data_IF_313052870757
#
_entry.id   IF_313052870757
#
_cell.length_a   1.000
_cell.length_b   1.000
_cell.length_c   1.000
_cell.angle_alpha   90.00
_cell.angle_beta   90.00
_cell.angle_gamma   90.00
#
_symmetry.space_group_name_H-M   'P 1'
#
loop_
_entity.id
_entity.type
_entity.pdbx_description
1 polymer ?
#
# COMPACT_ATOMS: atom_id res chain seq x y z
N UNK A 1 12.18 -48.66 31.72
CA UNK A 1 13.09 -49.11 32.96
C UNK A 1 13.39 -47.42 33.43
N UNK A 2 13.43 -47.28 34.29
CA UNK A 2 14.22 -46.37 35.46
C UNK A 2 15.46 -45.89 35.44
N UNK A 3 15.80 -44.93 35.53
CA UNK A 3 16.67 -44.65 36.77
C UNK A 3 16.99 -42.87 36.58
N UNK A 4 16.14 -42.30 37.78
CA UNK A 4 16.63 -40.78 37.71
C UNK A 4 17.64 -40.97 39.43
N UNK A 5 18.78 -40.53 39.54
CA UNK A 5 19.74 -40.41 40.59
C UNK A 5 19.95 -38.74 40.74
N UNK A 6 19.70 -37.76 41.53
CA UNK A 6 20.01 -36.52 42.11
C UNK A 6 21.28 -36.37 42.13
N UNK A 7 21.88 -35.11 41.70
CA UNK A 7 22.88 -34.59 42.74
C UNK A 7 22.27 -32.54 42.85
N UNK A 8 22.82 -32.11 44.30
CA UNK A 8 22.71 -30.94 44.27
C UNK A 8 23.49 -29.64 43.96
N UNK A 9 23.46 -28.57 44.16
CA UNK A 9 24.47 -27.28 43.82
C UNK A 9 25.65 -27.24 44.45
N UNK A 10 26.75 -27.26 43.39
CA UNK A 10 28.14 -26.87 44.42
C UNK A 10 28.77 -25.74 43.45
N UNK A 11 29.14 -24.57 44.04
CA UNK A 11 29.18 -23.19 43.89
C UNK A 11 30.42 -23.25 42.91
N UNK A 12 30.56 -23.15 41.51
CA UNK A 12 32.22 -22.96 40.70
C UNK A 12 32.64 -21.51 40.96
N UNK A 13 34.06 -21.10 41.38
CA UNK A 13 34.45 -20.41 41.33
C UNK A 13 34.66 -19.62 40.28
N UNK A 14 35.48 -18.58 39.85
CA UNK A 14 34.66 -17.66 38.44
C UNK A 14 35.92 -17.14 37.69
N UNK A 15 37.02 -18.64 38.08
CA UNK A 15 38.83 -18.43 37.60
C UNK A 15 38.94 -19.82 36.52
N UNK A 16 38.53 -20.11 35.51
CA UNK A 16 38.79 -21.07 34.87
C UNK A 16 38.33 -21.31 33.28
N UNK A 17 38.03 -20.20 32.42
CA UNK A 17 38.12 -20.02 30.90
C UNK A 17 39.20 -20.46 30.04
N UNK A 18 38.76 -21.90 29.45
CA UNK A 18 39.85 -22.38 28.58
C UNK A 18 39.88 -21.44 27.52
N UNK A 19 41.11 -21.21 27.01
CA UNK A 19 41.44 -20.62 25.97
C UNK A 19 41.01 -20.39 24.77
N UNK A 20 40.34 -19.51 23.90
CA UNK A 20 39.59 -19.47 22.46
C UNK A 20 40.84 -20.22 21.38
N UNK A 21 40.91 -21.05 21.13
CA UNK A 21 41.89 -21.16 19.89
C UNK A 21 40.85 -20.45 18.55
N UNK A 22 42.23 -19.15 18.64
CA UNK A 22 42.34 -18.46 17.65
C UNK A 22 41.56 -19.35 16.07
N UNK A 23 41.13 -19.67 15.65
CA UNK A 23 41.08 -20.42 13.88
C UNK A 23 41.54 -19.22 13.10
N UNK A 24 43.02 -18.82 12.48
CA UNK A 24 43.51 -17.84 11.83
C UNK A 24 43.18 -18.29 10.42
N UNK A 25 41.83 -17.64 9.63
CA UNK A 25 41.55 -18.15 8.40
C UNK A 25 42.80 -17.60 7.70
N UNK A 26 43.04 -18.74 6.82
CA UNK A 26 44.16 -18.61 5.61
C UNK A 26 43.25 -17.90 4.59
N UNK A 27 43.93 -16.27 4.68
CA UNK A 27 43.71 -15.76 3.19
C UNK A 27 43.70 -16.29 2.30
N UNK A 28 43.30 -16.98 1.54
CA UNK A 28 43.25 -17.13 -0.14
C UNK A 28 43.47 -15.61 -0.67
N UNK A 29 44.55 -15.59 -0.94
CA UNK A 29 44.81 -14.57 -2.49
C UNK A 29 43.31 -14.63 -3.69
N UNK A 30 42.86 -14.33 -3.17
CA UNK A 30 41.52 -14.22 -4.34
C UNK A 30 41.56 -13.73 -5.48
N UNK A 31 42.82 -13.44 -6.41
CA UNK A 31 43.16 -12.32 -7.17
C UNK A 31 41.59 -11.94 -7.47
N UNK A 32 41.02 -10.40 -7.59
CA UNK A 32 40.11 -9.92 -7.97
C UNK A 32 39.80 -10.29 -9.61
N UNK A 33 38.76 -11.27 -10.03
CA UNK A 33 38.39 -11.80 -11.14
C UNK A 33 38.34 -10.77 -11.85
N UNK A 34 38.55 -10.19 -12.81
CA UNK A 34 38.24 -9.03 -13.91
C UNK A 34 37.14 -9.41 -14.87
N UNK A 35 35.99 -8.70 -14.18
CA UNK A 35 34.65 -8.73 -14.94
C UNK A 35 34.72 -8.88 -16.33
N UNK A 36 34.23 -10.26 -17.24
CA UNK A 36 34.46 -10.28 -18.77
C UNK A 36 33.38 -8.97 -18.75
N UNK A 37 33.92 -8.27 -20.32
CA UNK A 37 32.87 -7.25 -20.35
C UNK A 37 31.58 -7.83 -21.26
N UNK A 38 30.77 -7.93 -20.10
CA UNK A 38 29.21 -8.42 -20.74
C UNK A 38 28.49 -7.31 -21.61
N UNK A 39 28.30 -8.21 -22.98
CA UNK A 39 27.66 -7.63 -23.91
C UNK A 39 26.26 -6.83 -23.76
N UNK A 40 25.92 -5.89 -24.48
CA UNK A 40 24.60 -4.93 -24.25
C UNK A 40 23.70 -5.99 -23.79
N UNK A 41 22.95 -7.23 -24.32
CA UNK A 41 22.04 -7.82 -24.31
C UNK A 41 22.28 -8.81 -23.14
N UNK A 42 23.58 -9.41 -22.96
CA UNK A 42 23.68 -10.00 -21.61
C UNK A 42 23.38 -8.69 -20.49
N UNK A 43 23.69 -7.84 -20.78
CA UNK A 43 23.56 -6.68 -19.37
C UNK A 43 21.87 -6.47 -19.16
N UNK A 44 21.41 -5.82 -20.49
CA UNK A 44 20.19 -6.06 -20.59
C UNK A 44 19.56 -7.19 -19.80
N UNK A 45 19.23 -8.11 -19.96
CA UNK A 45 18.47 -9.82 -20.09
C UNK A 45 19.11 -10.15 -18.45
N UNK A 46 20.08 -9.74 -18.08
CA UNK A 46 20.52 -9.85 -16.54
C UNK A 46 19.62 -8.59 -15.68
N UNK A 47 19.40 -7.34 -16.05
CA UNK A 47 18.68 -6.43 -15.28
C UNK A 47 17.16 -6.58 -15.85
N UNK A 48 16.80 -7.16 -16.80
CA UNK A 48 15.36 -7.61 -17.03
C UNK A 48 15.04 -8.65 -16.18
N UNK A 49 15.69 -9.63 -15.71
CA UNK A 49 15.79 -10.96 -14.80
C UNK A 49 15.70 -10.17 -13.27
N UNK A 50 16.48 -9.01 -13.07
CA UNK A 50 16.27 -8.43 -11.77
C UNK A 50 14.67 -7.94 -11.53
N UNK A 51 14.48 -7.38 -12.63
CA UNK A 51 13.01 -6.42 -12.04
C UNK A 51 12.12 -7.41 -13.37
N UNK A 52 12.29 -8.79 -13.20
CA UNK A 52 10.99 -9.75 -14.08
C UNK A 52 9.22 -9.17 -14.13
N UNK A 53 9.26 -9.34 -13.08
CA UNK A 53 7.90 -8.75 -12.32
C UNK A 53 7.28 -7.43 -13.30
N UNK A 54 8.14 -5.98 -12.93
CA UNK A 54 7.53 -5.06 -13.18
C UNK A 54 7.80 -5.02 -14.64
N UNK A 55 8.74 -5.91 -15.54
CA UNK A 55 8.83 -5.61 -16.93
C UNK A 55 7.52 -6.54 -17.77
N UNK A 56 7.58 -7.71 -17.28
CA UNK A 56 6.39 -8.80 -17.73
C UNK A 56 4.73 -7.53 -17.35
N UNK A 57 4.70 -7.26 -16.39
CA UNK A 57 3.54 -6.71 -16.17
C UNK A 57 3.35 -5.49 -17.15
N UNK A 58 4.52 -4.23 -17.21
CA UNK A 58 4.47 -3.71 -18.21
C UNK A 58 4.37 -4.23 -19.90
N UNK A 59 5.08 -5.48 -20.19
CA UNK A 59 4.70 -5.83 -21.29
C UNK A 59 3.52 -6.26 -21.36
N UNK A 60 2.60 -7.08 -20.47
CA UNK A 60 1.10 -7.34 -20.64
C UNK A 60 0.66 -6.09 -21.03
N UNK A 61 0.49 -4.89 -20.05
CA UNK A 61 -0.58 -4.25 -20.62
C UNK A 61 -0.26 -3.64 -22.11
N UNK A 62 1.16 -3.22 -22.38
CA UNK A 62 1.48 -2.94 -23.73
C UNK A 62 0.44 -3.55 -24.90
N UNK A 63 0.94 -5.05 -24.70
CA UNK A 63 0.46 -6.68 -25.59
C UNK A 63 -1.19 -6.29 -25.53
N UNK A 64 -1.49 -6.83 -24.34
CA UNK A 64 -3.29 -6.13 -23.62
C UNK A 64 -3.62 -4.58 -24.44
N UNK A 65 -3.06 -3.55 -24.45
CA UNK A 65 -3.82 -2.14 -25.19
C UNK A 65 -3.47 -2.06 -26.69
N UNK A 66 -2.34 -2.81 -27.48
CA UNK A 66 -2.20 -2.62 -28.51
C UNK A 66 -3.28 -3.88 -29.21
N UNK A 67 -3.37 -5.33 -28.76
CA UNK A 67 -4.46 -6.01 -28.99
C UNK A 67 -5.57 -5.61 -29.08
N UNK A 68 -6.07 -5.82 -27.79
CA UNK A 68 -7.51 -4.88 -27.67
C UNK A 68 -7.65 -3.92 -28.83
N UNK A 69 -6.51 -3.14 -28.99
CA UNK A 69 -7.04 -1.47 -30.04
C UNK A 69 -7.32 -2.43 -31.52
N UNK A 70 -6.18 -3.14 -31.71
CA UNK A 70 -6.64 -3.97 -33.60
C UNK A 70 -7.58 -4.75 -33.34
N UNK A 71 -8.21 -5.32 -32.30
CA UNK A 71 -9.49 -6.47 -32.44
C UNK A 71 -10.42 -5.21 -32.75
N UNK A 72 -10.68 -4.10 -32.16
CA UNK A 72 -11.72 -3.10 -31.55
C UNK A 72 -11.51 -2.68 -33.41
N UNK A 73 -10.72 -2.19 -33.99
CA UNK A 73 -10.64 -1.68 -35.29
C UNK A 73 -11.02 -2.52 -36.66
N UNK A 74 -10.66 -3.93 -36.14
CA UNK A 74 -10.10 -5.29 -37.40
C UNK A 74 -12.10 -5.70 -37.22
N UNK A 75 -12.83 -5.59 -37.05
CA UNK A 75 -14.26 -5.47 -36.75
C UNK A 75 -15.47 -5.99 -35.56
N UNK A 76 -16.70 -5.57 -36.07
CA UNK A 76 -17.40 -5.94 -34.66
C UNK A 76 -17.15 -7.20 -34.18
N UNK A 77 -16.77 -7.51 -32.61
CA UNK A 77 -16.67 -8.90 -32.24
C UNK A 77 -18.09 -9.19 -31.47
N UNK A 78 -18.52 -10.49 -31.97
CA UNK A 78 -19.43 -10.88 -31.27
C UNK A 78 -18.73 -10.72 -29.11
N UNK A 79 -20.16 -10.95 -28.99
CA UNK A 79 -20.46 -10.88 -27.11
C UNK A 79 -19.76 -11.78 -26.67
N UNK A 80 -19.66 -13.04 -27.19
CA UNK A 80 -19.08 -14.59 -27.03
C UNK A 80 -17.58 -14.74 -26.91
N UNK A 81 -17.21 -13.99 -28.14
CA UNK A 81 -15.39 -13.86 -28.11
C UNK A 81 -14.56 -13.05 -27.26
N UNK A 82 -15.20 -11.78 -27.04
CA UNK A 82 -15.61 -10.67 -25.68
C UNK A 82 -15.00 -11.39 -24.49
N UNK A 83 -15.78 -12.25 -24.44
CA UNK A 83 -15.94 -12.82 -23.03
C UNK A 83 -15.11 -13.74 -22.63
N UNK A 84 -14.54 -15.08 -23.87
CA UNK A 84 -13.55 -15.60 -23.80
C UNK A 84 -12.42 -15.24 -24.14
N UNK A 85 -12.01 -13.90 -24.61
CA UNK A 85 -10.77 -13.40 -24.96
C UNK A 85 -10.16 -12.70 -22.70
N UNK A 86 -11.65 -12.28 -22.60
CA UNK A 86 -11.70 -11.70 -20.87
C UNK A 86 -11.35 -12.63 -19.88
N UNK A 87 -12.34 -13.97 -20.13
CA UNK A 87 -11.92 -14.99 -19.01
C UNK A 87 -10.69 -14.75 -18.28
N UNK A 88 -9.39 -15.29 -18.76
CA UNK A 88 -8.66 -15.50 -18.01
C UNK A 88 -7.99 -14.15 -16.79
N UNK A 89 -8.51 -12.67 -17.41
CA UNK A 89 -8.37 -11.53 -16.43
C UNK A 89 -9.77 -11.69 -15.76
N UNK A 90 -10.78 -12.20 -15.84
CA UNK A 90 -12.01 -12.66 -14.52
C UNK A 90 -11.14 -13.34 -13.19
N UNK A 91 -10.48 -14.32 -14.02
CA UNK A 91 -10.06 -15.44 -13.46
C UNK A 91 -8.82 -15.18 -12.29
N UNK A 92 -8.18 -13.80 -12.88
CA UNK A 92 -7.21 -13.18 -12.00
C UNK A 92 -7.88 -12.13 -11.14
N UNK A 93 -8.58 -11.40 -11.53
CA UNK A 93 -9.80 -10.85 -10.55
C UNK A 93 -10.28 -11.28 -9.15
N UNK A 94 -10.78 -12.95 -9.60
CA UNK A 94 -11.24 -13.45 -8.45
C UNK A 94 -10.49 -14.33 -7.74
N UNK A 95 -9.03 -14.37 -8.44
CA UNK A 95 -7.50 -14.78 -7.60
C UNK A 95 -7.52 -14.06 -6.36
N UNK A 96 -7.17 -12.45 -7.27
CA UNK A 96 -6.52 -11.68 -6.13
C UNK A 96 -8.28 -11.22 -5.01
N UNK A 97 -9.47 -11.11 -5.10
CA UNK A 97 -10.30 -11.32 -4.49
C UNK A 97 -10.70 -12.15 -3.13
N UNK A 98 -9.60 -13.57 -3.47
CA UNK A 98 -9.86 -14.71 -2.75
C UNK A 98 -8.53 -14.26 -1.67
N UNK A 99 -7.97 -13.58 -1.94
CA UNK A 99 -6.26 -13.10 -1.22
C UNK A 99 -7.09 -12.11 -0.46
N UNK A 100 -7.97 -11.44 -0.08
CA UNK A 100 -7.96 -10.10 0.48
C UNK A 100 -8.40 -10.72 1.75
N UNK A 101 -9.18 -11.38 2.71
CA UNK A 101 -9.73 -12.57 3.21
C UNK A 101 -8.12 -12.51 4.57
N UNK A 102 -8.08 -13.37 4.18
CA UNK A 102 -6.53 -14.06 4.93
C UNK A 102 -5.38 -13.12 5.00
N UNK A 103 -5.24 -11.99 3.91
CA UNK A 103 -4.40 -10.48 4.03
C UNK A 103 -4.67 -10.14 5.03
N UNK A 104 -6.29 -9.21 4.86
CA UNK A 104 -6.55 -8.67 6.31
C UNK A 104 -6.16 -8.43 7.47
N UNK A 105 -6.77 -10.22 7.50
CA UNK A 105 -6.71 -10.82 9.16
C UNK A 105 -5.38 -11.04 9.46
N UNK A 106 -4.30 -11.67 8.59
CA UNK A 106 -2.77 -11.85 9.06
C UNK A 106 -2.51 -10.60 9.17
N UNK A 107 -2.44 -9.64 8.61
CA UNK A 107 -1.49 -8.06 8.47
C UNK A 107 -2.00 -7.31 9.78
N UNK A 108 -3.53 -6.95 9.99
CA UNK A 108 -3.98 -6.15 10.77
C UNK A 108 -3.60 -7.00 12.50
N UNK A 109 -3.44 -8.38 12.54
CA UNK A 109 -3.61 -9.13 13.82
C UNK A 109 -1.50 -8.75 14.30
N UNK A 110 -0.73 -9.12 13.01
CA UNK A 110 0.26 -8.87 13.47
C UNK A 110 0.83 -7.26 13.24
N UNK A 111 0.31 -6.77 12.56
CA UNK A 111 0.60 -4.99 12.56
C UNK A 111 0.11 -4.22 13.75
N UNK A 112 -0.93 -4.55 14.42
CA UNK A 112 -1.64 -4.02 15.83
C UNK A 112 -0.75 -4.66 17.18
N UNK A 113 -0.78 -6.03 17.12
CA UNK A 113 -0.05 -6.52 17.97
C UNK A 113 1.36 -6.49 18.24
N UNK A 114 2.09 -6.47 17.59
CA UNK A 114 3.58 -5.84 17.37
C UNK A 114 3.68 -4.31 18.19
N UNK A 115 2.54 -3.14 18.45
CA UNK A 115 2.33 -2.52 18.56
C UNK A 115 2.44 -2.40 20.23
N UNK A 116 3.92 -2.70 20.96
CA UNK A 116 4.02 -3.18 22.46
C UNK A 116 3.38 -1.91 22.70
N UNK A 117 2.21 -1.26 23.62
CA UNK A 117 1.23 0.06 24.21
C UNK A 117 2.30 0.26 25.03
N UNK A 118 3.47 -0.90 25.66
CA UNK A 118 3.89 -0.62 26.84
C UNK A 118 5.49 -0.18 26.31
N UNK A 119 5.81 -0.75 25.86
CA UNK A 119 7.10 0.40 25.47
C UNK A 119 7.08 1.09 24.53
N UNK A 120 5.89 1.25 23.88
CA UNK A 120 5.74 2.52 22.45
C UNK A 120 5.80 3.60 23.34
N UNK A 121 5.46 3.68 24.99
CA UNK A 121 5.73 5.00 25.34
C UNK A 121 5.03 6.43 25.19
N UNK A 122 5.54 7.51 25.85
CA UNK A 122 4.68 8.79 25.48
C UNK A 122 5.39 8.85 23.75
N UNK A 123 6.37 8.66 23.53
CA UNK A 123 6.67 8.75 21.74
C UNK A 123 5.82 8.42 20.82
N UNK A 124 5.66 6.56 20.86
CA UNK A 124 4.76 6.17 20.26
C UNK A 124 3.70 6.91 20.30
N UNK A 125 2.48 6.96 20.94
CA UNK A 125 1.40 7.07 21.08
C UNK A 125 1.26 8.43 20.30
N UNK A 126 2.39 9.84 20.53
CA UNK A 126 2.35 10.64 19.49
C UNK A 126 2.85 10.59 17.89
N UNK A 127 3.63 9.60 17.76
CA UNK A 127 3.77 9.33 16.25
C UNK A 127 2.32 8.57 15.86
N UNK A 128 1.63 7.64 16.52
CA UNK A 128 0.41 7.14 16.12
C UNK A 128 -0.85 7.94 15.36
N UNK A 129 -0.74 9.00 16.96
CA UNK A 129 -1.90 10.22 16.41
C UNK A 129 -1.14 11.28 15.12
N UNK A 130 0.00 11.33 14.66
CA UNK A 130 0.70 12.37 13.57
C UNK A 130 0.39 11.07 12.51
N UNK A 131 0.71 10.13 12.57
CA UNK A 131 -0.16 9.35 11.22
C UNK A 131 -1.16 8.77 11.29
N UNK A 132 -2.37 8.87 12.12
CA UNK A 132 -3.34 8.33 11.59
C UNK A 132 -4.22 10.60 11.44
N UNK A 133 -3.81 11.04 12.19
CA UNK A 133 -3.98 12.40 11.52
C UNK A 133 -3.60 12.96 10.22
N UNK A 134 -2.37 12.90 9.91
CA UNK A 134 -2.33 12.64 8.31
C UNK A 134 -3.24 12.15 7.26
N UNK A 135 -3.08 10.87 7.81
CA UNK A 135 -3.77 9.74 6.54
C UNK A 135 -5.40 10.30 6.56
N UNK A 136 -5.69 10.81 7.38
CA UNK A 136 -7.36 11.28 7.41
C UNK A 136 -7.25 12.56 6.66
N UNK A 137 -6.46 13.57 6.79
CA UNK A 137 -6.00 14.48 6.24
C UNK A 137 -6.09 14.31 4.33
N UNK A 138 -5.46 13.25 4.31
CA UNK A 138 -4.54 13.22 2.95
C UNK A 138 -6.36 12.44 2.56
N UNK A 139 -7.05 11.23 2.93
CA UNK A 139 -8.32 10.47 2.16
C UNK A 139 -9.27 11.73 2.00
N UNK A 140 -9.36 12.89 2.98
CA UNK A 140 -10.23 14.01 2.97
C UNK A 140 -9.74 14.89 1.68
N UNK A 141 -8.52 15.67 1.85
CA UNK A 141 -8.14 15.97 0.23
C UNK A 141 -8.22 14.67 -0.64
N UNK A 142 -8.09 13.76 -0.57
CA UNK A 142 -8.64 13.06 -2.06
C UNK A 142 -10.26 13.24 -1.99
N UNK A 143 -11.09 13.26 -1.54
CA UNK A 143 -12.23 13.14 -1.67
C UNK A 143 -12.35 14.22 -2.12
N UNK A 144 -12.13 15.35 -1.72
CA UNK A 144 -12.49 16.84 -1.87
C UNK A 144 -12.00 17.24 -3.40
N UNK A 145 -10.59 16.53 -3.88
CA UNK A 145 -9.99 16.97 -5.29
C UNK A 145 -11.27 16.45 -6.28
N UNK A 146 -11.38 14.69 -6.11
CA UNK A 146 -11.98 14.04 -6.83
C UNK A 146 -13.69 14.91 -7.15
N UNK A 147 -14.11 15.33 -6.42
CA UNK A 147 -15.35 15.94 -6.32
C UNK A 147 -15.43 16.88 -7.56
N UNK A 148 -14.25 17.70 -6.78
CA UNK A 148 -13.99 19.04 -7.95
C UNK A 148 -13.60 19.16 -9.15
N UNK A 149 -13.23 17.81 -9.64
CA UNK A 149 -12.46 17.86 -10.97
C UNK A 149 -13.91 16.93 -11.53
N UNK A 150 -14.65 16.10 -11.08
CA UNK A 150 -16.07 15.30 -11.63
C UNK A 150 -16.94 16.42 -11.72
N UNK A 151 -16.68 17.03 -10.67
CA UNK A 151 -18.35 18.12 -11.08
C UNK A 151 -17.95 19.22 -12.35
N UNK A 152 -16.59 19.55 -12.46
CA UNK A 152 -16.47 20.39 -13.88
C UNK A 152 -16.18 19.85 -14.85
N UNK A 153 -16.49 18.26 -14.79
CA UNK A 153 -16.65 17.46 -16.00
C UNK A 153 -17.58 17.39 -16.77
N UNK A 154 -18.66 17.15 -15.60
CA UNK A 154 -20.39 17.43 -16.18
C UNK A 154 -21.06 18.93 -16.67
N UNK A 155 -19.98 20.02 -16.30
CA UNK A 155 -20.62 21.43 -16.79
C UNK A 155 -19.98 21.91 -17.99
N UNK A 156 -19.80 21.10 -18.86
CA UNK A 156 -18.91 21.02 -20.08
C UNK A 156 -19.87 20.96 -21.06
N UNK A 157 -21.19 20.46 -20.67
CA UNK A 157 -22.01 20.18 -21.90
C UNK A 157 -23.43 21.30 -21.12
N UNK A 158 -23.09 22.73 -21.50
CA UNK A 158 -24.36 23.24 -21.60
C UNK A 158 -24.76 23.34 -22.58
N UNK A 159 -26.25 22.80 -22.86
CA UNK A 159 -26.87 23.00 -23.96
C UNK A 159 -27.19 24.66 -24.35
N UNK A 160 -26.62 25.27 -25.86
CA UNK A 160 -27.07 25.77 -26.48
C UNK A 160 -28.66 25.73 -26.93
N UNK A 161 -29.53 25.72 -26.43
CA UNK A 161 -31.14 26.28 -26.21
C UNK A 161 -31.26 27.40 -26.44
N UNK A 162 -31.27 28.13 -27.52
CA UNK A 162 -31.88 29.10 -27.55
C UNK A 162 -33.24 28.51 -28.62
N UNK A 163 -34.51 28.16 -27.45
CA UNK A 163 -35.77 28.05 -28.10
C UNK A 163 -36.45 29.46 -28.02
N UNK A 164 -36.86 30.22 -28.57
CA UNK A 164 -38.21 30.92 -28.83
C UNK A 164 -39.32 30.55 -29.01
N UNK A 165 -39.70 29.04 -30.37
CA UNK A 165 -40.89 28.53 -30.32
C UNK A 165 -41.59 27.72 -29.54
N UNK A 166 -42.48 27.86 -30.21
CA UNK A 166 -44.27 26.94 -29.80
C UNK A 166 -43.82 25.47 -29.39
N UNK A 167 -43.27 25.33 -29.29
CA UNK A 167 -42.07 23.83 -28.72
C UNK A 167 -42.42 23.11 -27.29
N UNK A 168 -42.28 24.72 -26.63
CA UNK A 168 -42.57 24.42 -24.92
C UNK A 168 -43.65 23.77 -24.76
N UNK A 169 -44.51 23.61 -25.56
CA UNK A 169 -46.03 23.30 -24.73
C UNK A 169 -46.19 21.66 -24.99
N UNK A 170 -45.13 21.08 -26.10
CA UNK A 170 -45.38 19.76 -26.42
C UNK A 170 -44.45 18.92 -25.96
N UNK A 171 -43.09 19.65 -25.10
CA UNK A 171 -41.98 19.48 -24.49
C UNK A 171 -42.78 18.94 -23.05
N UNK A 172 -43.94 19.60 -22.93
CA UNK A 172 -44.09 19.06 -21.14
C UNK A 172 -45.17 17.26 -21.40
N UNK A 173 -45.86 17.11 -22.71
CA UNK A 173 -46.84 16.12 -23.28
C UNK A 173 -45.97 15.13 -23.25
N UNK A 174 -44.32 15.32 -23.67
CA UNK A 174 -43.33 14.29 -23.84
C UNK A 174 -42.70 14.08 -23.00
N UNK A 175 -42.52 14.53 -21.94
CA UNK A 175 -41.49 14.00 -20.73
C UNK A 175 -41.69 12.96 -20.66
N UNK A 176 -40.03 12.19 -20.67
CA UNK A 176 -40.02 10.83 -20.59
C UNK A 176 -39.91 10.57 -19.15
N UNK A 177 -40.13 9.30 -18.69
CA UNK A 177 -40.87 8.79 -16.99
C UNK A 177 -39.60 9.65 -16.41
N UNK A 178 -39.84 10.54 -15.57
CA UNK A 178 -38.82 11.42 -14.82
C UNK A 178 -38.42 10.56 -13.74
N UNK A 179 -37.33 9.40 -13.84
CA UNK A 179 -36.97 8.77 -13.27
C UNK A 179 -35.67 9.54 -11.54
N UNK A 180 -37.48 9.29 -10.75
CA UNK A 180 -36.86 9.96 -9.42
C UNK A 180 -36.22 8.90 -8.83
N UNK A 181 -34.59 9.27 -8.70
CA UNK A 181 -33.66 8.65 -7.85
C UNK A 181 -34.10 8.54 -6.20
N UNK A 182 -34.73 7.52 -5.97
CA UNK A 182 -35.60 7.65 -4.38
C UNK A 182 -33.55 6.65 -3.99
N UNK A 183 -33.51 7.61 -2.93
CA UNK A 183 -32.42 6.29 -2.05
C UNK A 183 -33.48 5.25 -1.22
N UNK A 184 -33.04 4.14 -1.56
CA UNK A 184 -33.51 3.23 -0.62
C UNK A 184 -32.40 2.52 0.01
N UNK A 185 -32.25 1.63 0.92
CA UNK A 185 -31.78 0.92 1.42
C UNK A 185 -31.52 -0.75 0.87
N UNK A 186 -30.93 -1.29 0.48
CA UNK A 186 -30.63 -2.22 -0.14
C UNK A 186 -29.43 -2.98 0.26
N UNK A 187 -30.23 -4.79 1.07
CA UNK A 187 -29.13 -5.28 1.08
C UNK A 187 -28.51 -5.72 0.27
N UNK A 188 -27.19 -5.75 0.37
CA UNK A 188 -26.01 -6.37 -1.11
C UNK A 188 -25.46 -7.47 -0.53
N UNK A 189 -25.57 -8.38 -1.03
CA UNK A 189 -24.74 -9.82 -0.86
C UNK A 189 -23.46 -9.54 -1.23
N UNK A 190 -22.90 -9.74 -0.05
CA UNK A 190 -21.34 -9.42 -0.57
C UNK A 190 -21.08 -9.87 1.51
N UNK A 191 -19.17 -9.76 1.11
CA UNK A 191 -18.35 -9.28 2.40
C UNK A 191 -18.26 -8.93 2.86
N UNK A 192 -18.52 -8.13 4.13
CA UNK A 192 -18.49 -7.46 5.20
C UNK A 192 -17.34 -7.28 5.53
N UNK A 193 -16.48 -6.29 4.20
CA UNK A 193 -14.87 -6.52 5.03
C UNK A 193 -14.85 -5.13 6.28
N UNK A 194 -16.22 -4.06 6.15
CA UNK A 194 -15.90 -2.74 7.42
C UNK A 194 -16.18 -4.12 8.74
N UNK A 195 -16.90 -4.79 8.64
CA UNK A 195 -17.15 -5.86 9.88
C UNK A 195 -16.04 -6.39 10.58
N UNK A 196 -15.48 -6.93 8.98
CA UNK A 196 -14.35 -7.63 9.60
C UNK A 196 -12.90 -7.22 9.87
N UNK A 197 -13.10 -6.01 9.55
CA UNK A 197 -11.80 -5.40 9.90
C UNK A 197 -11.88 -4.39 10.91
N UNK A 198 -13.14 -4.09 11.52
CA UNK A 198 -13.46 -4.02 13.29
C UNK A 198 -13.08 -4.80 14.23
N UNK A 199 -13.75 -6.11 13.55
CA UNK A 199 -13.33 -7.36 14.69
C UNK A 199 -11.87 -7.24 14.82
N UNK A 200 -11.02 -7.67 13.98
CA UNK A 200 -9.78 -7.87 14.10
C UNK A 200 -8.92 -6.63 14.13
N UNK A 201 -8.96 -5.54 14.37
CA UNK A 201 -8.61 -4.30 14.64
C UNK A 201 -8.55 -4.79 16.54
N UNK A 202 -9.68 -5.25 16.87
CA UNK A 202 -10.34 -4.84 18.72
C UNK A 202 -9.16 -6.36 18.76
N UNK A 203 -9.21 -7.54 18.33
CA UNK A 203 -8.96 -8.52 18.24
C UNK A 203 -7.04 -8.51 18.35
N UNK A 204 -6.86 -7.61 17.63
CA UNK A 204 -5.20 -7.48 17.34
C UNK A 204 -4.92 -6.75 18.67
N UNK A 205 -5.69 -5.82 19.00
CA UNK A 205 -4.97 -4.62 20.28
C UNK A 205 -5.40 -5.95 21.63
N UNK A 206 -6.17 -6.49 21.71
CA UNK A 206 -6.18 -7.52 22.88
C UNK A 206 -5.27 -8.73 23.18
N UNK A 207 -4.84 -9.05 21.73
CA UNK A 207 -3.89 -10.20 21.68
C UNK A 207 -2.63 -9.56 22.01
N UNK A 208 -2.02 -8.12 21.60
CA UNK A 208 -0.88 -7.51 21.88
C UNK A 208 -0.61 -7.05 23.23
N UNK A 209 -1.87 -7.22 24.19
CA UNK A 209 -2.28 -6.83 25.40
C UNK A 209 -1.68 -8.11 26.37
N UNK A 210 -2.21 -9.15 25.84
CA UNK A 210 -1.65 -10.39 26.23
C UNK A 210 -0.08 -10.99 26.45
N UNK A 211 0.64 -10.60 25.86
CA UNK A 211 2.19 -10.28 25.80
C UNK A 211 2.28 -12.51 25.65
N UNK A 212 3.28 -12.69 26.17
CA UNK A 212 3.73 -14.34 25.98
C UNK A 212 3.04 -15.05 25.49
N UNK A 213 1.71 -15.18 26.28
CA UNK A 213 0.62 -15.65 25.94
C UNK A 213 0.12 -15.71 24.65
N UNK A 214 0.17 -14.82 23.88
CA UNK A 214 -0.36 -14.58 22.26
C UNK A 214 0.77 -14.94 21.76
N UNK A 215 2.00 -15.06 21.85
CA UNK A 215 3.12 -15.38 21.03
C UNK A 215 2.86 -16.58 20.03
N UNK A 216 2.67 -17.50 20.08
CA UNK A 216 2.08 -18.37 19.25
C UNK A 216 1.31 -18.13 18.37
N UNK A 217 -0.15 -17.28 18.55
CA UNK A 217 -1.12 -16.84 17.99
C UNK A 217 -0.56 -15.31 16.50
N UNK A 218 0.66 -15.10 17.37
CA UNK A 218 1.54 -13.92 16.70
C UNK A 218 2.61 -14.89 15.67
N UNK A 219 2.75 -15.78 15.55
CA UNK A 219 3.79 -16.39 14.87
C UNK A 219 2.95 -17.18 14.12
N UNK A 220 2.13 -17.26 14.24
CA UNK A 220 0.94 -18.57 13.11
C UNK A 220 0.11 -17.36 12.07
N UNK A 221 -0.27 -16.04 12.69
CA UNK A 221 -0.76 -15.04 11.88
C UNK A 221 0.88 -14.12 10.95
N UNK A 222 1.53 -14.21 11.32
CA UNK A 222 3.22 -13.78 10.90
C UNK A 222 3.62 -14.65 9.76
N UNK A 223 3.32 -16.34 10.12
CA UNK A 223 3.72 -16.90 8.70
C UNK A 223 2.91 -16.65 8.19
N UNK A 224 1.58 -16.44 8.29
CA UNK A 224 0.09 -16.88 6.98
C UNK A 224 0.25 -15.60 6.57
N UNK A 225 1.04 -13.92 7.04
CA UNK A 225 1.02 -13.26 6.53
C UNK A 225 2.23 -13.66 5.21
N UNK A 226 3.55 -14.39 5.63
CA UNK A 226 4.13 -14.75 4.37
C UNK A 226 3.97 -15.48 3.40
N UNK A 227 3.15 -16.22 3.84
CA UNK A 227 2.14 -16.73 2.61
C UNK A 227 1.66 -16.33 1.63
N UNK A 228 1.06 -16.00 2.36
CA UNK A 228 -0.28 -15.13 1.17
C UNK A 228 0.58 -14.22 0.32
N UNK A 229 1.44 -13.58 1.14
CA UNK A 229 2.45 -12.52 0.35
C UNK A 229 3.14 -13.11 -1.27
N UNK A 230 3.58 -14.61 -0.92
CA UNK A 230 4.28 -15.69 -1.77
C UNK A 230 2.80 -15.79 -3.15
N UNK A 231 2.26 -16.10 -2.65
CA UNK A 231 0.40 -16.35 -3.43
C UNK A 231 0.49 -15.01 -3.96
N UNK A 232 0.23 -13.18 -3.49
CA UNK A 232 0.04 -12.47 -4.52
C UNK A 232 1.71 -12.57 -5.16
N UNK A 233 2.39 -13.23 -5.30
CA UNK A 233 3.64 -12.49 -6.23
C UNK A 233 3.38 -13.67 -6.92
N UNK A 234 2.96 -14.98 -6.77
CA UNK A 234 2.70 -15.91 -7.83
C UNK A 234 2.47 -15.81 -8.58
N UNK A 235 1.10 -15.26 -8.43
CA UNK A 235 -0.42 -14.68 -8.94
C UNK A 235 0.15 -13.67 -10.05
N UNK A 236 0.77 -12.91 -9.65
CA UNK A 236 1.30 -11.08 -10.39
C UNK A 236 2.35 -11.23 -11.44
N UNK A 237 3.09 -13.07 -11.12
CA UNK A 237 3.88 -13.82 -12.06
C UNK A 237 3.33 -13.99 -13.75
N UNK A 238 2.05 -13.71 -13.45
CA UNK A 238 1.16 -14.29 -14.79
C UNK A 238 1.05 -12.92 -15.61
N UNK A 239 1.54 -12.69 -15.95
CA UNK A 239 0.91 -11.06 -17.13
C UNK A 239 0.43 -11.48 -18.08
N UNK A 240 -0.01 -12.59 -18.39
CA UNK A 240 -1.28 -13.16 -19.60
C UNK A 240 -2.37 -12.75 -19.02
N UNK A 241 -2.68 -12.44 -17.71
CA UNK A 241 -3.64 -12.44 -16.83
C UNK A 241 -4.00 -10.72 -17.36
N UNK A 242 -3.20 -9.98 -17.28
CA UNK A 242 -3.42 -8.73 -17.22
C UNK A 242 -3.30 -8.36 -18.34
N UNK A 243 -2.90 -8.96 -19.55
CA UNK A 243 -2.63 -8.47 -20.79
C UNK A 243 -4.33 -9.08 -21.58
N UNK A 244 -5.01 -10.07 -21.07
CA UNK A 244 -6.26 -10.35 -21.10
C UNK A 244 -7.31 -9.32 -20.49
N UNK A 245 -6.73 -9.01 -19.66
CA UNK A 245 -7.58 -8.21 -18.97
C UNK A 245 -7.99 -7.37 -19.35
N UNK A 246 -7.03 -5.93 -20.09
CA UNK A 246 -6.60 -4.99 -20.36
C UNK A 246 -7.72 -5.18 -22.00
N UNK A 247 -7.24 -6.14 -22.80
CA UNK A 247 -7.57 -6.55 -24.14
C UNK A 247 -9.06 -6.62 -23.70
N UNK A 248 -9.94 -7.83 -23.27
CA UNK A 248 -11.15 -7.86 -23.07
C UNK A 248 -11.69 -6.33 -22.48
N UNK A 249 -11.04 -5.88 -21.80
CA UNK A 249 -12.11 -4.27 -21.26
C UNK A 249 -11.92 -3.20 -22.64
N UNK A 250 -10.81 -3.33 -23.42
CA UNK A 250 -10.60 -2.17 -24.28
C UNK A 250 -11.85 -2.21 -25.28
N UNK A 251 -12.13 -3.67 -25.20
CA UNK A 251 -13.13 -4.13 -26.61
C UNK A 251 -14.36 -4.05 -26.16
N UNK A 252 -14.66 -4.08 -24.87
CA UNK A 252 -16.30 -3.76 -24.29
C UNK A 252 -16.63 -2.52 -24.15
N UNK A 253 -15.79 -1.25 -24.13
CA UNK A 253 -16.20 -0.38 -23.83
C UNK A 253 -16.32 0.41 -25.56
N UNK A 254 -18.19 1.17 -25.51
CA UNK A 254 -18.19 1.46 -26.39
C UNK A 254 -17.36 3.17 -26.93
N UNK A 255 -17.19 3.72 -26.25
CA UNK A 255 -16.49 5.48 -26.11
C UNK A 255 -15.14 5.07 -25.38
N UNK A 256 -13.96 4.97 -26.32
CA UNK A 256 -12.65 4.52 -25.58
C UNK A 256 -12.18 6.13 -25.26
N UNK A 257 -12.54 6.99 -26.13
CA UNK A 257 -11.65 8.44 -25.87
C UNK A 257 -12.23 8.90 -24.42
N UNK A 258 -13.52 8.54 -24.37
CA UNK A 258 -13.96 9.39 -22.87
C UNK A 258 -13.42 8.38 -21.74
N UNK A 259 -13.72 7.23 -21.96
CA UNK A 259 -12.84 6.30 -20.63
C UNK A 259 -11.08 6.40 -20.60
N UNK A 260 -10.82 7.45 -22.04
CA UNK A 260 -8.93 7.13 -21.70
C UNK A 260 -8.88 8.57 -20.99
N UNK A 261 -9.46 9.95 -21.38
CA UNK A 261 -9.97 11.05 -21.04
C UNK A 261 -10.47 10.67 -19.54
N UNK A 262 -11.22 10.13 -19.19
CA UNK A 262 -11.43 10.12 -17.53
C UNK A 262 -10.70 9.64 -16.73
N UNK A 263 -9.64 7.81 -17.58
CA UNK A 263 -8.59 7.48 -16.46
C UNK A 263 -7.21 8.40 -16.58
N UNK A 264 -7.31 9.63 -17.85
CA UNK A 264 -6.16 9.96 -17.19
C UNK A 264 -6.41 11.60 -16.38
N UNK A 265 -7.65 12.28 -16.68
CA UNK A 265 -8.05 13.07 -15.16
C UNK A 265 -7.57 12.09 -14.35
N UNK A 266 -8.11 10.90 -13.78
CA UNK A 266 -7.67 10.31 -12.47
C UNK A 266 -6.59 10.40 -12.48
N UNK A 267 -5.79 9.72 -13.01
CA UNK A 267 -3.94 9.79 -12.72
C UNK A 267 -3.40 11.59 -12.75
N UNK A 268 -4.23 12.42 -12.86
CA UNK A 268 -3.67 13.71 -13.24
C UNK A 268 -3.98 14.25 -11.82
N UNK A 269 -5.34 13.77 -11.28
CA UNK A 269 -5.73 14.20 -10.24
C UNK A 269 -5.13 13.40 -8.94
N UNK A 270 -4.77 12.41 -8.96
CA UNK A 270 -4.00 11.64 -8.15
C UNK A 270 -2.42 12.36 -7.74
N UNK A 271 -2.14 12.26 -9.18
CA UNK A 271 -0.71 12.61 -8.67
C UNK A 271 -0.78 14.05 -8.43
N UNK A 272 -1.81 15.22 -8.59
CA UNK A 272 -1.81 16.41 -7.78
C UNK A 272 -2.10 16.39 -6.39
N UNK A 273 -2.93 15.36 -6.32
CA UNK A 273 -3.36 15.56 -4.48
C UNK A 273 -2.04 14.71 -4.06
N UNK A 274 -1.49 14.26 -4.48
CA UNK A 274 -0.13 13.56 -3.53
C UNK A 274 1.12 14.87 -3.31
N UNK A 275 1.31 15.41 -4.37
CA UNK A 275 1.90 16.46 -4.76
C UNK A 275 1.03 17.55 -3.27
N UNK A 276 -0.08 18.03 -3.80
CA UNK A 276 -0.40 19.08 -2.59
C UNK A 276 0.02 18.27 -1.31
N UNK A 277 -0.33 17.12 -0.83
CA UNK A 277 -0.47 16.30 0.12
C UNK A 277 1.22 16.19 0.58
N UNK A 278 2.07 16.25 -0.24
CA UNK A 278 3.80 15.91 0.35
C UNK A 278 4.09 17.08 0.14
N UNK A 279 3.31 18.19 -0.26
CA UNK A 279 4.37 19.82 -0.52
C UNK A 279 3.91 20.54 0.50
N UNK A 280 2.48 20.83 0.86
CA UNK A 280 1.93 21.55 1.37
C UNK A 280 1.42 21.32 2.50
N UNK A 281 1.03 20.23 2.60
CA UNK A 281 0.17 19.66 4.19
C UNK A 281 1.27 19.25 4.64
N UNK A 282 2.00 18.06 4.48
CA UNK A 282 3.43 17.54 5.53
C UNK A 282 4.35 18.83 6.17
N UNK A 283 4.39 19.66 5.02
CA UNK A 283 5.42 20.77 5.83
C UNK A 283 4.38 21.97 6.59
N UNK A 284 3.51 22.18 6.40
CA UNK A 284 2.52 22.73 7.06
C UNK A 284 2.19 22.02 8.15
N UNK A 285 2.33 21.03 8.84
CA UNK A 285 2.10 20.29 9.67
C UNK A 285 3.50 20.53 10.70
N UNK A 286 4.56 20.05 10.05
CA UNK A 286 5.79 20.52 10.43
C UNK A 286 6.34 21.70 10.84
N UNK A 287 5.78 22.92 10.28
CA UNK A 287 6.19 24.10 10.84
C UNK A 287 5.31 24.24 12.19
N UNK A 288 4.12 23.89 11.99
CA UNK A 288 2.76 24.57 13.35
C UNK A 288 3.09 23.56 14.10
N UNK A 289 3.78 22.19 14.39
CA UNK A 289 4.43 21.57 15.68
C UNK A 289 5.88 21.78 15.86
N UNK A 290 6.46 22.17 15.27
CA UNK A 290 7.93 22.22 14.99
C UNK A 290 8.49 23.65 15.13
N UNK A 291 7.47 24.83 14.71
CA UNK A 291 7.87 26.29 14.02
C UNK A 291 9.06 26.65 13.83
N UNK A 292 10.15 25.78 12.93
CA UNK A 292 11.32 25.71 12.34
C UNK A 292 10.53 25.86 10.58
N UNK A 293 11.73 26.08 9.47
CA UNK A 293 11.40 26.26 8.28
C UNK A 293 11.59 24.57 7.61
N UNK A 294 10.49 24.04 7.38
CA UNK A 294 10.45 22.62 7.12
C UNK A 294 11.17 22.64 5.90
N UNK A 295 11.00 23.40 4.45
CA UNK A 295 12.12 23.08 3.56
C UNK A 295 13.57 22.45 3.88
N UNK A 296 14.47 23.19 4.53
CA UNK A 296 15.39 22.90 4.98
C UNK A 296 15.92 21.32 4.94
N UNK A 297 14.41 20.88 6.12
CA UNK A 297 14.38 19.76 6.13
C UNK A 297 14.05 18.66 4.77
N UNK A 298 12.99 18.73 4.10
CA UNK A 298 12.68 18.78 3.28
C UNK A 298 13.61 17.98 1.75
N UNK A 299 14.83 19.52 1.91
CA UNK A 299 15.93 19.41 0.75
C UNK A 299 16.64 17.72 1.23
N UNK A 300 16.89 18.02 2.54
CA UNK A 300 17.76 17.07 3.34
C UNK A 300 17.21 15.43 3.08
N UNK A 301 16.01 15.20 2.93
CA UNK A 301 15.67 13.97 2.58
C UNK A 301 14.97 13.66 1.31
N UNK A 302 15.14 14.68 0.22
CA UNK A 302 14.95 15.20 -1.07
C UNK A 302 15.59 13.65 -1.94
N UNK A 303 16.54 13.26 -1.61
CA UNK A 303 17.59 11.97 -2.04
C UNK A 303 16.70 10.95 -1.64
N UNK A 304 16.25 10.46 -0.35
CA UNK A 304 15.20 9.37 -0.16
C UNK A 304 13.69 9.02 -0.66
N UNK A 305 13.29 10.18 -0.94
CA UNK A 305 12.10 10.32 -1.51
C UNK A 305 12.44 10.09 -3.12
N UNK A 306 13.66 10.63 -3.80
CA UNK A 306 13.60 10.23 -5.16
C UNK A 306 14.05 8.73 -5.66
N UNK A 307 15.12 8.25 -4.48
CA UNK A 307 15.08 6.83 -4.66
C UNK A 307 13.99 6.21 -4.11
N UNK A 308 13.00 6.71 -3.24
CA UNK A 308 11.67 5.68 -3.13
C UNK A 308 10.73 5.17 -4.44
N UNK A 309 10.79 7.01 -4.92
CA UNK A 309 9.80 7.23 -6.20
C UNK A 309 10.87 6.05 -7.59
N UNK A 310 11.71 5.68 -7.55
CA UNK A 310 12.72 5.14 -8.41
C UNK A 310 12.70 3.53 -8.42
N UNK A 311 12.57 3.11 -7.13
CA UNK A 311 12.30 1.75 -6.44
C UNK A 311 11.05 1.19 -6.47
N UNK A 312 10.00 1.96 -6.42
CA UNK A 312 8.18 1.56 -6.10
C UNK A 312 8.37 0.21 -5.27
N UNK A 313 8.82 0.27 -4.34
CA UNK A 313 9.23 -1.03 -3.32
C UNK A 313 8.79 -0.44 -2.29
N UNK A 314 7.32 -1.06 -1.49
CA UNK A 314 6.87 -0.24 -0.26
C UNK A 314 7.20 -1.19 1.26
N UNK A 315 8.27 -1.48 0.48
CA UNK A 315 9.07 -2.02 1.97
C UNK A 315 9.51 -1.39 3.32
N UNK A 316 9.95 -0.97 2.45
CA UNK A 316 10.70 0.40 3.80
C UNK A 316 9.75 1.69 4.27
N UNK A 317 8.38 2.40 3.37
CA UNK A 317 7.66 3.07 3.60
C UNK A 317 6.38 2.78 4.74
N UNK A 318 5.76 1.65 4.86
CA UNK A 318 4.18 1.60 5.45
C UNK A 318 4.60 0.64 6.39
N UNK A 319 5.50 0.04 6.82
CA UNK A 319 5.92 -0.39 8.35
C UNK A 319 5.44 0.34 9.85
N UNK A 320 5.79 1.62 8.79
CA UNK A 320 5.83 2.47 10.41
C UNK A 320 4.25 2.65 10.71
N UNK A 321 3.34 2.91 9.40
CA UNK A 321 1.90 3.50 9.69
C UNK A 321 0.88 3.05 9.69
N UNK A 322 0.97 1.65 10.34
CA UNK A 322 0.06 0.81 11.40
C UNK A 322 -0.28 -0.28 9.88
N UNK A 323 0.16 -1.78 10.25
CA UNK A 323 -0.55 -2.76 9.71
C UNK A 323 -0.67 -2.59 8.10
N UNK A 324 -0.35 -2.05 7.08
CA UNK A 324 -0.39 -1.79 5.78
C UNK A 324 1.12 -2.78 5.98
N UNK A 325 0.45 -4.20 5.44
CA UNK A 325 1.33 -5.22 5.10
C UNK A 325 2.11 -4.70 3.48
N UNK A 326 3.82 -4.55 3.12
CA UNK A 326 4.15 -4.26 2.02
C UNK A 326 3.83 -5.26 0.84
N UNK A 327 2.51 -4.55 0.48
CA UNK A 327 2.06 -5.96 -0.71
C UNK A 327 2.74 -5.41 -1.87
N UNK A 328 2.94 -5.97 -2.64
CA UNK A 328 3.16 -6.18 -4.19
C UNK A 328 2.12 -5.41 -4.88
N UNK A 329 1.86 -4.43 -5.80
CA UNK A 329 0.65 -3.49 -6.01
C UNK A 329 -0.54 -3.50 -4.86
N UNK A 330 0.04 -3.25 -3.69
CA UNK A 330 -0.66 -3.24 -2.61
C UNK A 330 -2.04 -2.07 -2.54
N UNK A 331 -2.03 -1.10 -3.83
CA UNK A 331 -2.65 0.00 -3.99
C UNK A 331 -3.98 -0.86 -4.51
N UNK A 332 -4.15 -2.08 -5.24
CA UNK A 332 -5.07 -2.72 -6.26
C UNK A 332 -5.84 -3.84 -4.98
N UNK A 333 -5.10 -4.27 -4.05
CA UNK A 333 -5.92 -5.29 -3.17
C UNK A 333 -6.50 -4.36 -2.24
N UNK A 334 -5.80 -3.54 -1.93
CA UNK A 334 -6.56 -2.42 -0.83
C UNK A 334 -7.82 -1.38 -1.82
N UNK A 335 -7.76 -0.89 -2.84
CA UNK A 335 -8.85 -0.19 -3.87
C UNK A 335 -9.87 -1.20 -4.15
N UNK A 336 -9.86 -2.99 -4.17
CA UNK A 336 -10.77 -3.82 -4.37
C UNK A 336 -11.20 -4.16 -2.56
N UNK A 337 -10.21 -4.11 -1.78
CA UNK A 337 -11.03 -4.11 -0.66
C UNK A 337 -12.27 -2.90 0.03
N UNK A 338 -11.78 -1.85 -0.61
CA UNK A 338 -12.27 -0.82 -0.14
C UNK A 338 -13.73 -0.81 -1.42
N UNK A 339 -13.87 -1.16 -2.48
CA UNK A 339 -15.06 -1.39 -3.11
C UNK A 339 -15.78 -2.60 -3.43
N UNK A 340 -15.05 -3.52 -2.31
CA UNK A 340 -16.17 -4.56 -1.90
C UNK A 340 -16.62 -4.36 -0.17
N UNK A 341 -15.97 -3.70 -0.15
CA UNK A 341 -16.72 -2.73 1.81
C UNK A 341 -18.37 -2.09 1.05
N UNK A 342 -17.60 -1.06 0.50
CA UNK A 342 -18.75 -0.09 0.03
C UNK A 342 -20.10 -0.62 -1.05
N UNK A 343 -19.54 -1.76 -1.44
CA UNK A 343 -20.68 -2.80 -2.45
C UNK A 343 -20.38 -1.72 -3.49
N UNK A 344 -19.58 -1.45 -4.26
CA UNK A 344 -19.18 -0.61 -5.78
C UNK A 344 -18.94 -2.42 -6.65
N UNK A 345 -19.11 -1.92 -8.12
CA UNK A 345 -18.85 -3.23 -8.86
C UNK A 345 -17.14 -3.00 -8.83
N UNK A 346 -16.59 -4.42 -8.83
CA UNK A 346 -15.21 -4.41 -9.16
C UNK A 346 -14.54 -4.37 -10.24
N UNK A 347 -15.29 -4.54 -11.44
CA UNK A 347 -15.56 -5.33 -12.83
C UNK A 347 -14.30 -3.90 -13.46
N UNK A 348 -15.25 -2.21 -13.08
CA UNK A 348 -14.41 -1.60 -13.98
C UNK A 348 -12.72 -0.90 -13.43
N UNK A 349 -12.44 -1.77 -12.04
CA UNK A 349 -11.13 -1.98 -11.72
C UNK A 349 -10.02 -1.90 -12.20
N UNK A 350 -10.41 -2.91 -13.54
CA UNK A 350 -9.73 -3.77 -14.12
C UNK A 350 -8.66 -2.62 -15.30
N UNK A 351 -9.20 -1.37 -15.83
CA UNK A 351 -8.49 -0.21 -16.55
C UNK A 351 -7.78 0.34 -15.39
N UNK A 352 -7.58 0.60 -14.10
CA UNK A 352 -6.69 1.02 -13.00
C UNK A 352 -5.74 0.30 -12.97
N UNK A 353 -5.71 -0.98 -12.99
CA UNK A 353 -4.68 -1.95 -12.71
C UNK A 353 -3.31 -1.59 -14.25
N UNK A 354 -3.48 -1.30 -15.08
CA UNK A 354 -3.16 -0.49 -16.48
C UNK A 354 -2.10 0.49 -16.08
N UNK A 355 -3.04 1.32 -15.23
CA UNK A 355 -2.02 2.71 -14.65
C UNK A 355 -1.61 2.37 -12.71
N UNK A 356 -1.83 1.56 -12.35
CA UNK A 356 -1.43 1.07 -11.02
C UNK A 356 -0.20 1.27 -10.79
N UNK A 357 0.72 0.64 -12.18
CA UNK A 357 2.23 0.49 -11.93
C UNK A 357 2.69 2.03 -11.94
N UNK A 358 2.37 3.17 -12.60
CA UNK A 358 2.65 4.73 -12.07
C UNK A 358 2.33 5.28 -11.03
N UNK A 359 1.36 4.90 -10.70
CA UNK A 359 0.54 5.71 -9.68
C UNK A 359 1.34 4.82 -7.96
N UNK A 360 1.77 3.81 -7.93
CA UNK A 360 1.92 2.98 -7.04
C UNK A 360 3.59 3.68 -6.67
N UNK A 361 4.35 4.23 -7.95
CA UNK A 361 5.63 4.91 -7.43
C UNK A 361 5.48 6.62 -6.66
N UNK A 362 4.55 7.19 -7.15
CA UNK A 362 4.23 8.30 -6.61
C UNK A 362 4.03 8.08 -5.00
N UNK A 363 2.66 7.07 -4.95
CA UNK A 363 2.37 6.60 -3.29
C UNK A 363 3.80 6.25 -2.71
N UNK A 364 4.58 5.53 -3.50
CA UNK A 364 5.62 4.80 -2.44
C UNK A 364 6.47 6.11 -2.05
N UNK A 365 6.74 7.19 -3.03
CA UNK A 365 7.87 8.04 -2.81
C UNK A 365 7.07 9.28 -1.38
N UNK A 366 6.04 9.32 -1.67
CA UNK A 366 5.09 9.90 -0.34
C UNK A 366 5.46 9.64 0.79
N UNK A 367 5.12 7.87 0.55
CA UNK A 367 5.20 6.90 2.14
C UNK A 367 6.64 7.26 2.20
N UNK A 368 7.29 7.43 2.22
CA UNK A 368 8.50 7.30 1.87
C UNK A 368 9.67 8.39 2.49
N UNK A 369 8.86 9.63 2.50
CA UNK A 369 9.24 10.83 3.26
C UNK A 369 8.93 11.00 4.45
N UNK A 370 7.08 10.20 4.91
CA UNK A 370 6.63 10.11 6.15
C UNK A 370 7.74 9.62 7.37
N UNK A 371 8.46 8.69 7.36
CA UNK A 371 9.01 7.88 8.56
C UNK A 371 10.28 9.02 8.78
N UNK A 372 10.66 9.97 7.87
CA UNK A 372 11.74 10.55 8.15
C UNK A 372 11.33 12.37 8.76
N UNK A 373 9.91 11.94 8.91
CA UNK A 373 9.09 13.25 9.74
C UNK A 373 8.85 13.26 10.80
N UNK A 374 9.61 11.70 11.86
CA UNK A 374 9.18 11.16 12.49
C UNK A 374 10.24 12.20 13.95
N UNK A 375 11.16 12.16 13.22
CA UNK A 375 12.69 12.93 13.57
C UNK A 375 11.99 14.65 14.42
N UNK A 376 11.31 15.20 14.04
CA UNK A 376 10.93 16.48 14.56
C UNK A 376 9.77 16.00 15.93
N UNK A 377 9.30 14.64 15.87
CA UNK A 377 8.83 14.75 17.65
C UNK A 377 9.57 14.44 18.68
N UNK A 378 10.98 14.30 17.94
CA UNK A 378 11.73 14.08 19.18
C UNK A 378 12.28 15.36 19.94
N UNK A 379 11.96 16.05 19.04
CA UNK A 379 11.77 17.48 19.74
C UNK A 379 11.59 17.90 21.05
N UNK A 380 9.92 17.77 20.89
CA UNK A 380 9.04 17.89 21.92
C UNK A 380 9.48 17.73 23.25
N UNK A 381 9.31 18.62 24.20
CA UNK A 381 9.88 18.54 25.97
C UNK A 381 9.19 16.82 26.08
N UNK A 382 10.53 16.71 26.95
CA UNK A 382 9.51 15.05 27.86
C UNK A 382 9.63 15.61 28.92
N UNK A 383 7.96 15.15 29.09
CA UNK A 383 7.19 15.92 30.36
C UNK A 383 7.94 15.69 31.45
N UNK A 384 7.41 15.80 32.34
CA UNK A 384 8.57 16.53 33.82
C UNK A 384 8.97 15.61 34.78
N UNK A 385 8.49 14.52 34.23
CA UNK A 385 9.02 12.84 35.31
C UNK A 385 10.12 12.36 34.96
N UNK A 386 10.95 12.74 33.89
CA UNK A 386 12.45 11.84 34.15
C UNK A 386 13.82 13.00 34.89
N UNK A 387 12.85 13.48 35.45
CA UNK A 387 14.13 14.38 36.30
C UNK A 387 14.22 13.59 37.71
N UNK A 388 13.65 12.66 37.80
CA UNK A 388 13.44 11.72 38.91
C UNK A 388 14.65 10.28 39.06
N UNK A 389 14.27 10.04 37.80
CA UNK A 389 14.65 8.78 37.18
C UNK A 389 16.73 9.42 36.69
N UNK A 390 16.43 10.39 36.50
CA UNK A 390 18.56 10.60 36.44
C UNK A 390 19.06 11.10 37.34
N UNK A 391 18.30 11.24 38.47
CA UNK A 391 18.85 11.49 39.83
C UNK A 391 19.28 9.82 40.58
N UNK A 392 18.19 8.71 40.55
CA UNK A 392 18.63 7.79 41.07
C UNK A 392 19.76 6.89 40.97
N UNK A 393 19.82 7.47 39.64
CA UNK A 393 21.38 6.65 38.96
C UNK A 393 22.48 7.02 38.79
N UNK A 394 22.59 8.59 39.66
CA UNK A 394 23.99 9.84 39.67
C UNK A 394 24.46 9.21 41.19
N UNK A 395 23.84 8.39 42.20
CA UNK A 395 24.67 8.23 43.18
C UNK A 395 25.98 6.79 43.02
N UNK A 396 26.92 7.68 43.39
CA UNK A 396 28.27 6.73 43.13
C UNK A 396 28.81 5.40 43.74
N UNK A 397 29.04 4.49 42.80
CA UNK A 397 29.02 3.40 43.96
C UNK A 397 30.57 3.43 44.66
N UNK A 398 30.86 4.03 45.67
CA UNK A 398 32.26 3.75 46.73
C UNK A 398 31.82 4.01 48.10
N UNK A 399 30.84 3.83 48.33
CA UNK A 399 30.40 3.48 50.18
C UNK A 399 29.44 2.23 50.43
N UNK A 400 29.87 0.86 50.23
CA UNK A 400 28.91 0.26 51.33
C UNK A 400 29.92 -0.70 51.39
N UNK A 401 30.44 -0.62 52.79
CA UNK A 401 31.23 -1.98 53.70
C UNK A 401 30.10 -2.01 54.87
#
# INVERSE_FOLDING_TARGET
MYIALTSTPTEMNANSMPKQVEVRMHESHLEPIEARPQSKCANICSKMFKNLLLTLTVLGVILGAVSGMLLRVASPIHPDIVMVIAFPGDILMRMLKMLILPLIISSLITGLAGLDAKSSGRLGTRAMVYYMSTTIIAAVLGVILIQTVTKKVEVAIEEDVNATTMDGLVANITKDPQFIVKKSLQFKSGMNVLGLIGFFIAFGICMGKMGEKARLMLEFFSILNEIVMKLVICIMYSPFGIACLICGKIISIKDLEVVARQLGMYMVTVIIGLIIHGAIFLPAIYFAIVRKNPFTFFLGIFQAWITALGTASSLTATLASVGAASIPSAGLVTMLLILTAVGLPTQDISLLVAVDWLLDRFNTGNGGVLPGLRAPLSHLPKGPELDDFGRTCTQNPTTLK
#
